data_IF_581830405767
#
_entry.id   IF_581830405767
#
_cell.length_a   1.000
_cell.length_b   1.000
_cell.length_c   1.000
_cell.angle_alpha   90.00
_cell.angle_beta   90.00
_cell.angle_gamma   90.00
#
_symmetry.space_group_name_H-M   'P 1'
#
loop_
_entity.id
_entity.type
_entity.pdbx_description
1 polymer ?
#
# COMPACT_ATOMS: atom_id res chain seq x y z
N UNK A 1 16.12 8.28 10.61
CA UNK A 1 17.02 9.17 11.54
C UNK A 1 18.31 8.79 11.27
N UNK A 2 18.50 7.75 12.01
CA UNK A 2 19.99 6.97 12.35
C UNK A 2 20.82 6.95 11.12
N UNK A 3 20.46 5.88 10.30
CA UNK A 3 21.09 5.96 8.91
C UNK A 3 21.11 7.09 8.05
N UNK A 4 20.68 7.89 8.43
CA UNK A 4 20.88 9.33 7.79
C UNK A 4 21.88 9.98 8.01
N UNK A 5 21.85 10.24 9.69
CA UNK A 5 23.19 11.10 10.29
C UNK A 5 24.32 10.16 9.90
N UNK A 6 24.49 8.85 9.66
CA UNK A 6 25.33 8.26 9.59
C UNK A 6 25.69 8.32 7.60
N UNK A 7 25.34 9.43 7.30
CA UNK A 7 25.75 9.50 5.38
C UNK A 7 25.47 8.20 4.68
N UNK A 8 24.42 7.50 4.74
CA UNK A 8 24.03 6.36 3.93
C UNK A 8 22.80 6.42 3.62
N UNK A 9 22.75 5.98 2.37
CA UNK A 9 21.26 5.67 1.34
C UNK A 9 20.25 4.61 1.92
N UNK A 10 19.27 4.92 1.85
CA UNK A 10 18.04 4.19 2.32
C UNK A 10 17.17 3.76 1.65
N UNK A 11 16.27 2.67 1.32
CA UNK A 11 15.44 2.49 0.95
C UNK A 11 14.08 2.09 1.77
N UNK A 12 12.76 2.30 2.29
CA UNK A 12 12.10 2.19 3.00
C UNK A 12 10.90 1.67 3.11
N UNK A 13 10.17 0.38 3.48
CA UNK A 13 8.93 -0.30 2.98
C UNK A 13 7.90 0.41 4.32
N UNK A 14 8.56 0.54 5.65
CA UNK A 14 7.56 1.16 6.77
C UNK A 14 6.20 1.50 6.51
N UNK A 15 5.74 1.24 7.14
CA UNK A 15 4.07 1.50 7.27
C UNK A 15 3.80 2.28 8.86
N UNK A 16 4.32 3.20 8.46
CA UNK A 16 4.06 4.12 10.25
C UNK A 16 3.68 5.75 10.04
N UNK A 17 3.27 5.97 10.92
CA UNK A 17 2.14 7.19 10.90
C UNK A 17 3.19 8.73 10.90
N UNK A 18 4.31 8.59 10.87
CA UNK A 18 5.41 9.63 11.16
C UNK A 18 5.54 9.93 9.36
N UNK A 19 5.53 11.36 9.50
CA UNK A 19 5.65 12.06 8.07
C UNK A 19 7.21 12.04 7.67
N UNK A 20 7.65 11.16 7.10
CA UNK A 20 9.16 10.57 6.46
C UNK A 20 9.72 12.07 5.93
N UNK A 21 9.09 12.93 5.03
CA UNK A 21 9.78 14.17 4.42
C UNK A 21 10.13 15.49 5.07
N UNK A 22 9.83 15.33 6.70
CA UNK A 22 10.59 16.14 7.78
C UNK A 22 11.67 15.74 7.78
N UNK A 23 12.73 14.57 7.31
CA UNK A 23 13.56 14.66 7.62
C UNK A 23 14.40 14.98 6.22
N UNK A 24 14.06 15.55 4.94
CA UNK A 24 14.57 16.02 4.08
C UNK A 24 15.69 16.56 3.99
N UNK A 25 15.73 17.97 4.76
CA UNK A 25 17.03 18.91 4.54
C UNK A 25 17.76 17.98 5.69
N UNK A 26 17.59 17.42 6.77
CA UNK A 26 18.39 16.45 7.16
C UNK A 26 18.84 15.41 5.97
N UNK A 27 18.62 14.92 5.59
CA UNK A 27 19.06 13.61 4.55
C UNK A 27 19.86 14.89 3.37
N UNK A 28 19.24 16.13 2.88
CA UNK A 28 20.60 16.76 2.15
C UNK A 28 21.49 17.57 2.88
N UNK A 29 21.71 17.39 4.52
CA UNK A 29 22.97 17.82 4.71
C UNK A 29 24.11 16.76 5.14
N UNK A 30 23.19 15.66 4.71
CA UNK A 30 24.24 14.37 5.13
C UNK A 30 24.73 13.86 3.51
N UNK A 31 24.03 14.20 2.59
CA UNK A 31 24.09 13.87 1.53
C UNK A 31 23.77 12.61 0.50
N UNK A 32 23.13 12.19 1.58
CA UNK A 32 22.15 11.21 1.74
C UNK A 32 20.71 11.42 0.37
N UNK A 33 20.17 9.66 -0.15
CA UNK A 33 19.47 9.82 -0.75
C UNK A 33 18.27 8.53 -0.05
N UNK A 34 17.26 9.01 0.34
CA UNK A 34 16.32 7.75 0.90
C UNK A 34 14.88 7.96 0.34
N UNK A 35 15.00 6.60 -0.45
CA UNK A 35 13.34 6.27 -1.03
C UNK A 35 12.49 5.44 0.17
N UNK A 36 11.49 6.32 0.39
CA UNK A 36 9.96 5.56 1.20
C UNK A 36 9.14 5.37 0.69
N UNK A 37 8.47 4.49 1.58
CA UNK A 37 6.75 4.21 0.74
C UNK A 37 7.29 2.81 -0.15
N UNK A 38 8.18 2.72 -0.16
CA UNK A 38 8.84 1.84 -1.18
C UNK A 38 8.07 0.15 -1.55
N UNK A 39 6.75 -0.13 -1.15
CA UNK A 39 6.32 -1.09 -1.05
C UNK A 39 5.35 -1.23 -2.04
N UNK A 40 4.44 -2.14 -2.36
CA UNK A 40 3.49 -2.53 -2.89
C UNK A 40 2.38 -1.41 -3.35
N UNK A 41 1.83 -1.01 -1.76
CA UNK A 41 1.02 0.20 -1.92
C UNK A 41 0.93 0.77 -0.50
N UNK A 42 1.84 1.81 0.03
CA UNK A 42 1.93 2.69 -0.81
C UNK A 42 3.19 2.18 -1.63
N UNK A 43 4.08 2.53 -3.29
CA UNK A 43 4.81 1.84 -3.50
C UNK A 43 4.57 1.45 -5.00
N UNK A 44 4.40 0.76 -5.19
CA UNK A 44 4.52 0.39 -7.32
C UNK A 44 3.14 1.61 -7.74
N UNK A 45 1.83 1.59 -6.89
CA UNK A 45 0.88 2.81 -6.87
C UNK A 45 0.96 3.96 -7.08
N UNK A 46 2.05 4.42 -6.35
CA UNK A 46 3.02 5.60 -6.40
C UNK A 46 4.06 5.82 -7.60
N UNK A 47 4.78 4.80 -7.88
CA UNK A 47 5.71 4.80 -8.82
C UNK A 47 4.78 4.99 -10.04
N UNK A 48 3.86 4.04 -10.47
CA UNK A 48 2.49 4.46 -11.15
C UNK A 48 2.29 5.60 -12.01
N UNK A 49 1.61 6.04 -10.59
CA UNK A 49 1.44 7.61 -10.41
C UNK A 49 2.03 8.74 -11.08
N UNK A 50 3.37 8.55 -10.38
CA UNK A 50 4.14 9.35 -10.60
C UNK A 50 4.93 9.51 -12.27
N UNK A 51 4.96 8.64 -12.91
CA UNK A 51 5.26 8.14 -14.17
C UNK A 51 4.24 8.97 -14.93
N UNK A 52 3.09 8.48 -14.67
CA UNK A 52 1.67 9.55 -15.27
C UNK A 52 1.48 10.64 -15.80
N UNK A 53 2.03 11.53 -13.92
CA UNK A 53 2.14 12.96 -14.17
C UNK A 53 2.71 13.75 -14.64
N UNK A 54 3.76 13.03 -15.57
CA UNK A 54 4.95 13.70 -16.12
C UNK A 54 3.85 13.91 -17.99
N UNK A 55 3.15 12.45 -18.18
CA UNK A 55 2.86 12.82 -19.54
C UNK A 55 1.23 12.66 -20.23
N UNK A 56 0.35 12.91 -18.44
CA UNK A 56 -1.02 12.90 -18.61
C UNK A 56 -1.37 13.96 -17.03
N UNK A 57 -2.70 14.70 -17.89
CA UNK A 57 -2.91 15.94 -16.37
C UNK A 57 -3.96 14.72 -16.13
N UNK A 58 -3.79 14.38 -14.91
CA UNK A 58 -4.58 13.52 -14.04
C UNK A 58 -5.44 14.05 -13.08
N UNK A 59 -7.25 13.71 -13.34
CA UNK A 59 -8.37 14.37 -12.37
C UNK A 59 -8.34 13.18 -11.65
N UNK A 60 -8.46 11.83 -11.77
CA UNK A 60 -8.58 11.42 -10.56
C UNK A 60 -7.31 9.57 -10.61
N UNK A 61 -7.50 9.52 -9.77
CA UNK A 61 -6.60 8.33 -9.21
C UNK A 61 -7.08 7.44 -8.46
N UNK A 62 -7.29 6.33 -8.09
CA UNK A 62 -7.70 5.28 -7.50
C UNK A 62 -6.83 4.05 -7.51
N UNK A 63 -6.34 3.73 -6.52
CA UNK A 63 -6.07 2.12 -5.65
C UNK A 63 -6.85 1.37 -5.14
N UNK A 64 -6.59 0.43 -5.55
CA UNK A 64 -6.92 -1.04 -4.90
C UNK A 64 -6.32 -2.27 -4.90
N UNK A 65 -5.85 -2.71 -3.39
CA UNK A 65 -5.18 -3.62 -3.31
C UNK A 65 -5.28 -4.32 -2.15
N UNK A 66 -4.80 -5.40 -1.93
CA UNK A 66 -5.11 -6.73 -1.12
C UNK A 66 -4.43 -8.02 -0.85
N UNK A 67 -4.19 -8.04 0.05
CA UNK A 67 -3.37 -9.75 0.25
C UNK A 67 -4.46 -10.77 1.14
N UNK A 68 -4.47 -12.15 0.27
CA UNK A 68 -5.55 -12.84 0.37
C UNK A 68 -5.56 -14.26 0.28
N UNK A 69 -5.64 -15.21 1.36
CA UNK A 69 -5.58 -16.84 1.17
C UNK A 69 -6.32 -17.42 0.22
N UNK A 70 -5.45 -18.09 -0.57
CA UNK A 70 -6.58 -18.67 -1.48
C UNK A 70 -7.31 -19.86 -1.01
N UNK A 71 -7.09 -20.15 0.13
CA UNK A 71 -8.30 -21.54 0.94
C UNK A 71 -8.86 -20.63 1.94
N UNK A 72 -9.86 -20.23 2.05
CA UNK A 72 -11.33 -19.33 2.36
C UNK A 72 -11.50 -20.22 3.69
N UNK A 73 -10.95 -19.99 4.63
CA UNK A 73 -11.62 -20.41 5.90
C UNK A 73 -12.43 -19.59 6.95
N UNK A 74 -13.27 -20.28 7.15
CA UNK A 74 -14.26 -19.28 8.17
C UNK A 74 -13.69 -18.89 9.64
N UNK A 75 -14.63 -17.98 10.64
CA UNK A 75 -15.02 -17.25 10.12
C UNK A 75 -14.63 -15.71 9.00
N UNK A 76 -13.32 -15.81 9.03
CA UNK A 76 -12.48 -14.78 9.13
C UNK A 76 -12.39 -14.45 7.70
N UNK A 77 -11.99 -15.61 6.67
CA UNK A 77 -11.11 -15.91 5.63
C UNK A 77 -10.09 -14.77 5.03
N UNK A 78 -9.91 -14.90 6.03
CA UNK A 78 -8.72 -13.86 5.69
C UNK A 78 -7.14 -15.03 6.74
N UNK A 79 -5.99 -14.28 5.93
CA UNK A 79 -4.56 -14.36 7.11
C UNK A 79 -4.04 -13.52 6.07
N UNK A 80 -3.45 -12.74 7.28
CA UNK A 80 -2.10 -11.31 7.14
C UNK A 80 -1.14 -12.15 6.61
N UNK A 81 -1.08 -11.56 5.15
CA UNK A 81 0.67 -12.10 4.48
C UNK A 81 1.45 -11.17 4.86
N UNK A 82 1.43 -9.83 6.15
CA UNK A 82 2.26 -9.32 6.61
C UNK A 82 1.91 -9.09 7.76
N UNK A 83 2.58 -7.79 8.45
CA UNK A 83 2.26 -7.49 10.42
C UNK A 83 0.97 -7.30 10.36
N UNK A 84 0.62 -8.43 11.71
CA UNK A 84 -0.91 -8.27 12.09
C UNK A 84 -1.94 -7.06 12.90
N UNK A 85 -0.66 -6.43 13.45
CA UNK A 85 -0.80 -5.35 13.74
C UNK A 85 -1.54 -3.89 13.01
N UNK A 86 -0.50 -3.92 11.86
CA UNK A 86 -0.03 -2.82 11.09
C UNK A 86 -2.42 -3.25 10.65
N UNK A 87 -2.46 -4.25 10.16
CA UNK A 87 -3.56 -4.84 9.66
C UNK A 87 -4.74 -4.40 10.24
N UNK A 88 -5.11 -4.29 11.79
CA UNK A 88 -5.57 -3.64 12.61
C UNK A 88 -5.01 -2.48 12.84
N UNK A 89 -4.53 -1.45 12.52
CA UNK A 89 -4.60 -0.22 12.13
C UNK A 89 -4.86 0.34 10.85
N UNK A 90 -5.28 -0.65 9.76
CA UNK A 90 -5.75 0.16 8.59
C UNK A 90 -7.45 -0.47 8.91
N UNK A 91 -7.94 -0.95 9.71
CA UNK A 91 -9.11 -0.97 10.34
C UNK A 91 -9.82 -0.02 11.39
N UNK A 92 -9.00 0.34 11.75
CA UNK A 92 -9.05 1.61 12.86
C UNK A 92 -8.72 2.92 12.52
N UNK A 93 -7.90 3.24 11.67
CA UNK A 93 -7.35 4.80 11.10
C UNK A 93 -8.36 5.03 10.58
N UNK A 94 -8.64 6.40 10.56
CA UNK A 94 -9.95 6.95 9.69
C UNK A 94 -8.62 7.35 8.28
N UNK A 95 -9.57 7.19 7.33
CA UNK A 95 -8.95 7.10 5.79
C UNK A 95 -8.91 9.00 5.34
N UNK A 96 -7.98 9.45 4.70
CA UNK A 96 -7.58 10.37 3.93
C UNK A 96 -7.61 10.48 2.54
N UNK A 97 -8.34 11.05 1.94
CA UNK A 97 -8.49 11.33 0.96
C UNK A 97 -8.43 12.77 0.19
N UNK A 98 -8.51 12.92 -0.97
CA UNK A 98 -8.98 13.96 -1.59
C UNK A 98 -10.09 13.77 -3.13
N UNK A 99 -10.90 14.93 -2.13
CA UNK A 99 -12.03 14.93 -3.14
C UNK A 99 -12.05 16.94 -3.62
N UNK A 100 -12.73 16.60 -5.11
CA UNK A 100 -12.25 18.01 -5.83
C UNK A 100 -11.03 19.07 -4.83
N UNK A 101 -9.96 18.30 -4.80
CA UNK A 101 -9.01 18.87 -4.09
C UNK A 101 -8.72 19.43 -3.02
N UNK A 102 -9.48 18.79 -2.39
CA UNK A 102 -9.44 19.10 -0.93
C UNK A 102 -9.19 17.83 0.11
N UNK A 103 -8.11 17.61 1.07
CA UNK A 103 -8.27 16.63 1.73
C UNK A 103 -9.35 16.31 2.92
N UNK A 104 -9.94 15.19 2.51
CA UNK A 104 -10.72 14.69 3.24
C UNK A 104 -10.89 13.44 3.83
N UNK A 105 -11.53 13.60 5.22
CA UNK A 105 -11.10 12.88 6.03
C UNK A 105 -12.72 11.88 6.47
N UNK A 106 -12.49 10.49 5.92
CA UNK A 106 -13.64 9.09 6.23
C UNK A 106 -13.58 8.06 7.36
N UNK A 107 -14.65 7.74 7.92
CA UNK A 107 -14.53 6.80 8.55
C UNK A 107 -13.45 5.52 8.44
N UNK A 108 -12.56 4.61 9.12
CA UNK A 108 -11.91 3.66 8.37
C UNK A 108 -13.63 2.76 8.21
N UNK A 109 -12.96 1.67 7.31
CA UNK A 109 -14.22 0.40 6.96
C UNK A 109 -15.68 0.98 5.72
N UNK A 110 -15.37 2.68 5.55
CA UNK A 110 -16.56 3.24 4.53
C UNK A 110 -16.45 2.72 3.67
N UNK A 111 -17.61 3.52 2.94
CA UNK A 111 -17.46 3.27 0.95
C UNK A 111 -17.30 1.84 0.85
N UNK A 112 -17.90 0.98 1.50
CA UNK A 112 -17.68 -0.21 1.20
C UNK A 112 -18.33 -0.98 -0.19
N UNK A 113 -17.72 -1.46 -0.99
CA UNK A 113 -18.35 -2.02 -2.36
C UNK A 113 -17.68 -2.75 -2.58
N UNK A 114 -18.47 -3.99 -3.53
CA UNK A 114 -18.37 -5.30 -4.05
C UNK A 114 -17.81 -5.33 -5.60
N UNK A 115 -16.90 -5.57 -6.06
CA UNK A 115 -16.31 -5.37 -6.86
C UNK A 115 -15.47 -7.00 -7.86
N UNK A 116 -15.78 -7.25 -8.92
CA UNK A 116 -15.10 -8.11 -9.39
C UNK A 116 -14.10 -8.49 -10.10
N UNK A 117 -13.22 -9.35 -9.88
CA UNK A 117 -11.80 -9.38 -10.45
C UNK A 117 -11.82 -10.37 -11.14
N UNK A 118 -10.76 -10.05 -12.29
CA UNK A 118 -10.33 -11.35 -12.61
C UNK A 118 -9.32 -12.08 -11.76
N UNK A 119 -9.80 -13.93 -11.83
CA UNK A 119 -9.09 -14.65 -11.08
C UNK A 119 -9.24 -14.89 -9.71
N UNK A 120 -9.63 -13.35 -9.11
CA UNK A 120 -10.01 -13.45 -7.23
C UNK A 120 -11.36 -13.94 -7.26
N UNK A 121 -12.30 -13.33 -8.86
CA UNK A 121 -13.52 -13.51 -8.25
C UNK A 121 -14.66 -11.93 -7.46
N UNK A 122 -15.35 -12.28 -6.88
CA UNK A 122 -16.12 -10.99 -6.17
C UNK A 122 -15.68 -10.89 -4.77
N UNK A 123 -14.19 -9.32 -4.82
CA UNK A 123 -13.76 -8.95 -3.50
C UNK A 123 -14.75 -7.93 -2.91
N UNK A 124 -14.71 -7.62 -1.70
CA UNK A 124 -15.41 -6.22 -0.95
C UNK A 124 -14.40 -5.36 -1.07
N UNK A 125 -14.44 -4.39 -1.12
CA UNK A 125 -13.16 -2.46 -0.57
C UNK A 125 -13.88 -1.83 0.54
N UNK A 126 -12.84 -1.33 0.66
CA UNK A 126 -13.15 -0.54 1.81
C UNK A 126 -11.65 0.65 1.86
N UNK A 127 -11.78 1.85 2.34
CA UNK A 127 -11.42 2.84 2.70
C UNK A 127 -10.66 2.71 3.37
N UNK A 128 -9.18 3.00 3.01
CA UNK A 128 -7.81 2.64 3.82
C UNK A 128 -6.95 4.28 3.74
N UNK A 129 -6.39 4.77 4.87
CA UNK A 129 -5.52 5.58 4.33
C UNK A 129 -3.92 5.24 4.28
N UNK A 130 -4.29 4.63 2.65
CA UNK A 130 -2.70 4.39 2.09
C UNK A 130 -2.43 5.47 1.00
N UNK A 131 -3.20 6.63 0.67
CA UNK A 131 -2.52 7.83 0.09
C UNK A 131 -1.26 8.40 0.48
N UNK A 132 -0.74 8.79 1.59
CA UNK A 132 0.44 8.75 2.31
C UNK A 132 0.78 10.05 2.03
N UNK A 133 1.75 10.02 1.02
CA UNK A 133 2.47 11.02 0.73
C UNK A 133 2.45 11.82 -0.40
N UNK A 134 1.09 10.72 -1.29
CA UNK A 134 0.21 11.21 -2.63
C UNK A 134 -0.31 12.70 -1.96
N UNK A 135 -1.16 12.85 -0.99
CA UNK A 135 -1.69 14.18 -0.35
C UNK A 135 -1.09 15.09 -0.24
N UNK A 136 0.28 14.92 0.00
CA UNK A 136 1.38 16.19 -0.19
C UNK A 136 1.79 16.58 -1.84
N UNK A 137 2.52 15.33 -2.44
CA UNK A 137 3.18 15.37 -3.53
C UNK A 137 2.56 15.68 -4.72
N UNK A 138 0.83 15.36 -4.84
CA UNK A 138 0.51 15.38 -6.26
C UNK A 138 -1.10 16.27 -5.81
N UNK A 139 -0.06 17.32 -5.58
CA UNK A 139 -2.20 18.78 -5.19
C UNK A 139 -2.86 18.74 -6.16
N UNK A 140 -2.61 18.68 -7.31
CA UNK A 140 -3.14 19.14 -8.69
C UNK A 140 -3.80 18.34 -9.36
N UNK A 141 -4.11 16.93 -8.15
CA UNK A 141 -4.94 15.70 -8.97
C UNK A 141 -6.18 16.20 -7.70
N UNK A 142 -7.29 16.19 -7.82
CA UNK A 142 -8.69 16.95 -7.88
C UNK A 142 -8.97 15.40 -6.95
N UNK A 143 -8.99 14.22 -7.27
CA UNK A 143 -9.51 13.10 -6.94
C UNK A 143 -9.21 11.90 -6.35
N UNK A 144 -8.39 11.58 -5.58
CA UNK A 144 -7.53 10.70 -5.11
C UNK A 144 -7.98 9.55 -3.64
N UNK A 145 -7.79 8.46 -3.96
CA UNK A 145 -8.59 7.01 -3.09
C UNK A 145 -7.99 6.19 -3.57
N UNK A 146 -7.23 5.65 -2.28
CA UNK A 146 -6.89 4.25 -1.80
C UNK A 146 -8.06 3.43 -1.09
N UNK A 147 -8.12 1.88 -1.49
CA UNK A 147 -9.02 0.91 -0.74
C UNK A 147 -7.81 -0.22 -0.96
N UNK A 148 -8.75 -0.97 0.64
CA UNK A 148 -8.03 -2.26 0.53
C UNK A 148 -9.03 -3.42 -0.09
N UNK A 149 -8.58 -4.61 0.00
CA UNK A 149 -9.82 -5.34 -0.76
C UNK A 149 -9.90 -7.07 0.03
N UNK A 150 -10.58 -7.23 0.53
CA UNK A 150 -10.76 -8.40 1.40
C UNK A 150 -12.10 -9.28 0.51
N UNK A 151 -12.15 -10.49 1.39
CA UNK A 151 -13.25 -11.16 0.87
C UNK A 151 -14.59 -10.76 1.50
N UNK A 152 -15.55 -10.82 0.52
CA UNK A 152 -17.03 -10.30 0.65
C UNK A 152 -17.91 -10.91 2.58
N UNK A 153 -17.76 -9.86 3.07
CA UNK A 153 -18.29 -10.47 4.54
C UNK A 153 -17.18 -9.65 5.70
N UNK A 154 -15.73 -9.65 5.28
CA UNK A 154 -14.69 -9.95 6.18
C UNK A 154 -15.05 -8.21 6.99
N UNK A 155 -15.02 -7.14 6.46
CA UNK A 155 -16.02 -6.02 6.95
C UNK A 155 -16.70 -5.97 8.00
N UNK A 156 -17.96 -6.45 7.82
CA UNK A 156 -18.95 -6.71 8.54
C UNK A 156 -18.65 -7.57 10.49
N UNK A 157 -17.39 -8.29 9.88
CA UNK A 157 -17.31 -9.34 11.27
C UNK A 157 -16.42 -8.37 12.20
N UNK A 158 -15.35 -7.58 11.25
CA UNK A 158 -14.71 -6.21 11.96
C UNK A 158 -15.58 -5.08 12.42
N UNK A 159 -16.22 -4.75 12.06
CA UNK A 159 -17.04 -3.42 12.18
C UNK A 159 -18.20 -4.41 13.38
N UNK A 160 -18.61 -5.56 13.63
CA UNK A 160 -19.18 -6.18 14.78
C UNK A 160 -18.46 -5.85 16.10
N UNK A 161 -16.70 -6.49 15.77
CA UNK A 161 -15.86 -6.30 16.93
C UNK A 161 -15.73 -4.64 17.48
N UNK A 162 -15.47 -4.00 16.51
CA UNK A 162 -15.25 -2.63 16.56
C UNK A 162 -16.44 -2.30 17.86
N UNK A 163 -17.80 -2.22 16.90
CA UNK A 163 -19.17 -1.70 17.83
C UNK A 163 -19.41 -2.65 19.30
N UNK A 164 -18.39 -3.63 19.52
CA UNK A 164 -18.90 -4.31 20.48
C UNK A 164 -17.65 -3.50 21.38
N UNK A 165 -16.73 -3.08 21.18
CA UNK A 165 -15.60 -2.70 21.72
C UNK A 165 -14.04 -3.64 22.02
N UNK A 166 -14.38 -4.42 21.46
CA UNK A 166 -12.86 -5.35 21.43
C UNK A 166 -11.78 -4.65 20.79
N UNK A 167 -11.65 -3.94 20.21
CA UNK A 167 -10.81 -3.00 19.66
C UNK A 167 -10.58 -1.49 20.26
N UNK A 168 -11.44 -1.65 21.80
CA UNK A 168 -10.74 -0.52 22.08
C UNK A 168 -9.67 -0.33 23.27
N UNK A 169 -9.37 0.81 22.90
CA UNK A 169 -7.46 1.23 23.33
C UNK A 169 -7.97 1.24 24.74
N UNK A 170 -8.67 1.94 25.20
CA UNK A 170 -9.06 2.45 26.96
C UNK A 170 -9.11 0.53 28.02
N UNK A 171 -7.90 0.64 28.65
CA UNK A 171 -8.60 -0.67 29.76
C UNK A 171 -9.53 -0.15 30.65
N UNK A 172 -10.11 -1.42 30.14
CA UNK A 172 -11.02 -2.37 31.32
C UNK A 172 -11.01 -2.56 32.58
N UNK A 173 -11.40 -2.56 33.63
CA UNK A 173 -11.56 -3.88 34.72
C UNK A 173 -12.23 -4.63 34.61
N UNK A 174 -11.60 -6.24 34.33
CA UNK A 174 -12.11 -7.73 34.50
C UNK A 174 -11.29 -7.94 35.82
N UNK A 175 -11.91 -8.81 36.51
CA UNK A 175 -11.67 -9.19 37.59
C UNK A 175 -10.13 -8.89 38.36
N UNK A 176 -10.74 -7.63 39.03
CA UNK A 176 -9.77 -6.56 39.52
C UNK A 176 -8.23 -6.34 39.01
N UNK A 177 -7.62 -6.94 37.43
CA UNK A 177 -6.92 -6.31 36.64
C UNK A 177 -7.07 -5.76 35.56
N UNK A 178 -6.13 -4.75 35.18
CA UNK A 178 -6.66 -3.60 34.03
C UNK A 178 -6.38 -4.85 32.35
N UNK A 179 -7.31 -4.79 31.65
CA UNK A 179 -7.70 -5.73 30.73
C UNK A 179 -7.51 -3.91 29.69
N UNK A 180 -6.46 -4.25 28.38
CA UNK A 180 -6.66 -3.86 27.40
C UNK A 180 -7.26 -4.63 26.47
N UNK A 181 -9.04 -4.05 25.86
CA UNK A 181 -9.62 -4.67 24.89
C UNK A 181 -9.37 -4.93 23.92
N UNK A 182 -7.77 -3.95 22.83
CA UNK A 182 -7.28 -3.92 21.54
C UNK A 182 -6.37 -5.37 21.42
N UNK A 183 -5.15 -5.25 23.05
CA UNK A 183 -4.68 -6.11 22.98
C UNK A 183 -4.82 -7.21 23.04
N UNK A 184 -5.50 -7.72 24.35
CA UNK A 184 -6.60 -8.98 24.30
C UNK A 184 -6.56 -9.62 22.77
N UNK A 185 -7.56 -8.81 21.71
CA UNK A 185 -8.17 -9.22 20.64
C UNK A 185 -7.08 -9.43 19.94
N UNK A 186 -6.63 -8.70 19.56
CA UNK A 186 -4.70 -8.60 18.53
C UNK A 186 -4.43 -9.99 18.91
N UNK A 187 -4.15 -10.58 20.01
CA UNK A 187 -3.57 -11.50 20.49
C UNK A 187 -4.16 -12.82 20.19
N UNK A 188 -5.62 -12.85 20.09
CA UNK A 188 -6.31 -13.69 19.67
C UNK A 188 -6.19 -13.64 17.86
N UNK A 189 -6.23 -12.73 17.56
CA UNK A 189 -6.45 -12.93 15.75
C UNK A 189 -5.38 -12.84 15.45
N UNK A 190 -4.21 -12.22 16.06
CA UNK A 190 -2.59 -12.77 15.31
C UNK A 190 -2.28 -14.40 15.20
N UNK A 191 -2.99 -15.17 16.19
CA UNK A 191 -2.79 -16.35 16.55
C UNK A 191 -3.70 -17.19 14.62
N UNK A 192 -4.46 -16.44 14.90
CA UNK A 192 -6.14 -17.48 14.10
C UNK A 192 -5.81 -16.59 12.33
N UNK A 193 -4.89 -15.16 12.22
CA UNK A 193 -4.64 -14.60 10.79
C UNK A 193 -2.89 -15.24 10.59
N UNK A 194 -2.43 -15.80 11.16
CA UNK A 194 -0.70 -16.22 10.98
C UNK A 194 -0.57 -17.00 9.44
N UNK A 195 -0.36 -16.18 8.55
CA UNK A 195 -0.31 -17.07 7.45
C UNK A 195 1.11 -18.12 7.90
N UNK A 196 0.73 -19.19 7.05
CA UNK A 196 1.51 -20.47 7.02
C UNK A 196 2.64 -20.30 6.11
N UNK A 197 3.99 -21.22 6.34
CA UNK A 197 4.91 -21.18 5.32
C UNK A 197 4.89 -21.15 3.94
N UNK A 198 3.97 -22.24 3.86
CA UNK A 198 3.76 -22.48 2.56
C UNK A 198 2.17 -22.33 2.25
N UNK A 199 1.95 -21.75 2.96
CA UNK A 199 0.02 -21.35 2.88
C UNK A 199 0.07 -20.60 1.03
N UNK A 200 -0.79 -21.18 0.17
CA UNK A 200 -0.76 -20.46 -1.05
C UNK A 200 -1.75 -19.58 -0.65
N UNK A 201 -1.18 -18.04 -1.11
CA UNK A 201 -2.27 -17.01 -0.55
C UNK A 201 -1.66 -15.76 -2.13
N UNK A 202 -2.23 -14.65 -2.62
CA UNK A 202 -1.95 -13.98 -3.75
C UNK A 202 -1.90 -12.62 -3.30
N UNK A 203 -1.57 -11.57 -4.40
CA UNK A 203 -1.46 -9.89 -4.14
C UNK A 203 -2.40 -9.58 -5.16
N UNK A 204 -3.31 -8.76 -5.30
CA UNK A 204 -4.03 -7.82 -6.20
C UNK A 204 -4.06 -6.60 -6.13
N UNK A 205 -3.77 -5.86 -7.13
CA UNK A 205 -4.04 -4.68 -7.02
C UNK A 205 -4.38 -4.27 -8.60
N UNK A 206 -5.11 -2.89 -8.21
CA UNK A 206 -5.50 -2.28 -9.38
C UNK A 206 -5.54 -0.93 -8.96
N UNK A 207 -4.50 -0.27 -10.07
CA UNK A 207 -4.51 1.18 -10.09
C UNK A 207 -5.28 1.60 -11.42
N UNK A 208 -6.11 3.06 -10.84
CA UNK A 208 -6.99 3.40 -12.22
C UNK A 208 -6.51 5.10 -12.31
N UNK A 209 -5.75 5.49 -13.15
CA UNK A 209 -5.89 6.83 -13.99
C UNK A 209 -7.03 7.93 -14.51
N UNK A 210 -7.89 8.65 -14.38
CA UNK A 210 -8.09 9.28 -15.56
C UNK A 210 -8.21 10.39 -15.80
N UNK A 211 -8.16 11.50 -16.58
CA UNK A 211 -7.38 12.49 -16.65
C UNK A 211 -7.18 13.05 -19.03
N UNK A 212 -6.47 13.62 -18.97
CA UNK A 212 -6.33 14.46 -20.47
C UNK A 212 -4.65 13.65 -20.43
N UNK A 213 -4.93 13.27 -21.70
CA UNK A 213 -3.67 12.74 -21.92
C UNK A 213 -3.65 13.02 -24.23
N UNK A 214 -3.15 13.81 -24.72
CA UNK A 214 -3.05 14.68 -25.97
C UNK A 214 -4.13 15.13 -26.20
N UNK A 215 -5.16 15.31 -25.57
CA UNK A 215 -6.09 16.42 -25.54
C UNK A 215 -7.33 15.05 -25.57
N UNK A 216 -7.00 14.09 -25.36
CA UNK A 216 -8.37 13.15 -24.69
C UNK A 216 -7.86 12.71 -23.69
N UNK A 217 -9.76 12.76 -23.55
CA UNK A 217 -9.75 11.62 -22.21
C UNK A 217 -9.31 10.04 -22.36
N UNK A 218 -8.90 9.75 -21.35
CA UNK A 218 -8.39 8.32 -21.48
C UNK A 218 -8.67 8.04 -20.04
N UNK A 219 -8.56 6.58 -20.14
CA UNK A 219 -8.21 5.72 -18.71
C UNK A 219 -7.07 4.98 -19.12
N UNK A 220 -6.68 4.99 -17.97
CA UNK A 220 -5.09 4.33 -17.57
C UNK A 220 -5.49 2.92 -16.82
N UNK A 221 -5.15 1.97 -16.79
CA UNK A 221 -5.54 0.97 -16.08
C UNK A 221 -4.64 0.33 -15.71
N UNK A 222 -3.49 0.13 -14.20
CA UNK A 222 -2.90 -0.92 -14.33
C UNK A 222 -3.19 -2.04 -13.71
N UNK A 223 -2.89 -3.84 -13.72
CA UNK A 223 -3.61 -4.73 -12.94
C UNK A 223 -2.14 -5.71 -12.64
N UNK A 224 -2.11 -6.08 -11.26
CA UNK A 224 -1.64 -7.06 -11.07
C UNK A 224 -2.58 -8.47 -10.49
N UNK A 225 -1.90 -9.51 -10.36
CA UNK A 225 -1.98 -10.74 -9.74
C UNK A 225 -0.85 -10.85 -9.78
N UNK A 226 -0.60 -11.44 -8.41
CA UNK A 226 0.58 -12.13 -8.31
C UNK A 226 0.42 -13.69 -7.42
N UNK A 227 1.08 -14.49 -7.14
CA UNK A 227 0.46 -15.61 -6.24
C UNK A 227 1.79 -15.98 -5.74
N UNK A 228 1.55 -16.88 -4.42
CA UNK A 228 2.72 -18.06 -3.21
C UNK A 228 3.52 -18.28 -4.79
N UNK A 229 5.03 -18.33 -4.79
CA UNK A 229 5.64 -19.10 -6.14
C UNK A 229 6.53 -20.04 -5.40
N UNK A 230 5.97 -21.40 -5.69
CA UNK A 230 6.27 -22.69 -5.69
C UNK A 230 7.89 -23.21 -5.80
N UNK A 231 8.16 -22.24 -6.43
CA UNK A 231 10.04 -22.77 -6.95
C UNK A 231 10.81 -21.77 -6.27
N UNK A 232 10.30 -20.87 -5.62
CA UNK A 232 11.47 -20.11 -4.78
C UNK A 232 10.73 -20.07 -3.16
N UNK A 233 9.38 -20.74 -2.73
CA UNK A 233 8.56 -20.53 -1.80
C UNK A 233 8.87 -19.44 -1.30
N UNK A 234 8.13 -18.44 -2.10
CA UNK A 234 8.00 -16.74 -1.69
C UNK A 234 6.73 -16.55 -1.19
N UNK A 235 6.20 -15.77 -0.61
CA UNK A 235 4.42 -15.15 -0.86
C UNK A 235 4.68 -14.50 -1.41
N UNK A 236 3.79 -13.91 -2.42
CA UNK A 236 3.17 -13.39 -3.42
C UNK A 236 3.87 -11.61 -2.70
N UNK A 237 3.25 -11.49 -1.34
CA UNK A 237 3.13 -10.30 -1.05
C UNK A 237 4.63 -9.75 -0.70
N UNK A 238 5.68 -10.98 -0.61
CA UNK A 238 7.11 -10.34 -0.18
C UNK A 238 7.82 -10.27 -1.51
N UNK A 239 7.47 -10.83 -2.28
CA UNK A 239 7.64 -10.75 -3.79
C UNK A 239 7.41 -9.37 -4.23
N UNK A 240 6.02 -8.83 -3.94
CA UNK A 240 5.78 -7.59 -4.83
C UNK A 240 6.09 -6.61 -4.22
N UNK A 241 6.31 -6.24 -2.30
CA UNK A 241 6.46 -5.36 -1.68
C UNK A 241 8.21 -5.45 -2.14
N UNK A 242 8.72 -6.45 -1.65
CA UNK A 242 10.24 -7.06 -1.66
C UNK A 242 10.81 -7.02 -2.89
N UNK A 243 10.84 -6.67 -4.18
CA UNK A 243 11.19 -6.57 -5.32
C UNK A 243 10.80 -5.44 -5.61
N UNK A 244 9.85 -4.12 -5.23
CA UNK A 244 10.02 -3.24 -5.23
C UNK A 244 10.73 -2.43 -4.52
N UNK A 245 11.28 -2.23 -3.04
CA UNK A 245 12.29 -2.23 -2.76
C UNK A 245 13.45 -2.15 -3.32
N UNK A 246 14.06 -3.82 -3.28
CA UNK A 246 14.88 -4.02 -3.68
C UNK A 246 15.14 -3.58 -5.22
N UNK A 247 14.07 -3.24 -6.33
CA UNK A 247 14.29 -2.41 -7.22
C UNK A 247 15.14 -0.98 -6.75
N UNK A 248 14.20 -0.56 -6.00
CA UNK A 248 14.55 1.06 -5.79
C UNK A 248 16.01 1.31 -4.97
N UNK A 249 16.42 -0.24 -4.41
CA UNK A 249 17.84 0.05 -4.53
C UNK A 249 19.18 -0.25 -5.34
N UNK A 250 18.73 -1.20 -6.42
CA UNK A 250 19.26 -1.50 -7.62
C UNK A 250 19.85 -0.29 -8.12
N UNK A 251 17.66 0.58 -8.57
CA UNK A 251 17.88 1.94 -9.42
C UNK A 251 19.19 2.68 -8.57
N UNK A 252 19.41 3.61 -7.30
CA UNK A 252 20.15 3.70 -6.55
C UNK A 252 21.61 3.41 -6.79
N UNK A 253 21.85 1.85 -6.48
CA UNK A 253 23.54 1.51 -6.79
C UNK A 253 23.56 1.85 -8.40
N UNK A 254 22.88 2.02 -9.35
CA UNK A 254 22.98 2.04 -10.41
C UNK A 254 23.49 3.47 -11.20
N UNK A 255 23.18 4.57 -9.98
CA UNK A 255 22.81 5.67 -10.24
C UNK A 255 21.99 6.13 -11.80
N UNK A 256 20.82 5.68 -11.40
CA UNK A 256 19.37 6.14 -12.27
C UNK A 256 19.22 7.59 -11.37
N UNK A 257 19.20 7.36 -9.81
CA UNK A 257 18.57 8.87 -9.35
C UNK A 257 19.83 8.88 -8.48
N UNK A 258 19.96 10.71 -8.61
CA UNK A 258 21.02 11.12 -7.63
C UNK A 258 20.99 12.43 -6.53
N UNK A 259 19.76 12.61 -6.71
CA UNK A 259 19.07 13.66 -5.52
C UNK A 259 19.03 13.34 -4.18
N UNK A 260 19.47 14.17 -3.53
CA UNK A 260 19.56 14.66 -2.01
C UNK A 260 18.40 15.02 -1.45
N UNK A 261 18.10 14.32 -0.57
CA UNK A 261 16.86 14.18 0.18
C UNK A 261 15.70 12.63 0.77
N UNK A 262 14.84 12.84 0.84
CA UNK A 262 13.30 12.13 1.38
C UNK A 262 12.76 12.41 -0.04
N UNK A 263 12.50 10.96 -0.81
CA UNK A 263 11.66 10.89 -1.57
C UNK A 263 10.85 9.51 -1.93
N UNK A 264 9.29 10.29 -1.62
CA UNK A 264 8.32 9.15 -2.34
C UNK A 264 8.60 8.22 -3.53
N UNK A 265 8.16 7.25 -3.98
CA UNK A 265 8.29 6.79 -5.51
C UNK A 265 7.79 7.16 -6.53
N UNK A 266 6.86 8.33 -6.41
CA UNK A 266 6.36 9.45 -7.64
C UNK A 266 6.97 10.91 -7.71
N UNK A 267 7.66 11.13 -6.86
CA UNK A 267 9.00 12.27 -7.20
C UNK A 267 10.09 11.30 -7.59
N UNK A 268 10.63 10.20 -7.61
CA UNK A 268 11.36 9.65 -8.45
C UNK A 268 10.94 9.14 -9.96
N UNK A 269 9.84 8.66 -10.02
CA UNK A 269 9.42 7.91 -11.28
C UNK A 269 9.42 8.78 -12.41
N UNK A 270 9.23 10.24 -12.17
CA UNK A 270 9.44 11.36 -13.30
C UNK A 270 11.03 11.07 -13.91
N UNK A 271 12.23 10.77 -13.08
CA UNK A 271 13.48 10.63 -13.69
C UNK A 271 13.41 9.87 -14.59
N UNK A 272 14.13 10.34 -16.14
CA UNK A 272 14.09 9.01 -17.08
C UNK A 272 15.06 7.84 -17.03
N UNK A 273 14.26 6.85 -17.16
CA UNK A 273 14.66 5.49 -17.31
C UNK A 273 14.29 4.93 -15.68
N UNK A 274 13.44 5.79 -14.41
CA UNK A 274 13.52 5.04 -13.75
C UNK A 274 12.23 4.42 -13.61
N UNK A 275 11.57 4.78 -13.87
CA UNK A 275 10.30 3.67 -13.88
C UNK A 275 10.17 2.74 -14.70
N UNK A 276 10.94 2.85 -16.34
CA UNK A 276 11.05 1.74 -16.73
C UNK A 276 11.63 0.44 -16.18
N UNK A 277 13.10 1.27 -15.54
CA UNK A 277 13.98 0.23 -14.91
C UNK A 277 13.31 -0.68 -13.61
N UNK A 278 12.49 0.33 -12.96
CA UNK A 278 11.40 -0.74 -12.01
C UNK A 278 10.61 -1.67 -12.43
N UNK A 279 10.04 -1.20 -13.59
CA UNK A 279 8.82 -2.15 -14.41
C UNK A 279 9.60 -3.47 -14.97
N UNK A 280 10.85 -3.34 -15.04
CA UNK A 280 11.38 -4.26 -16.06
C UNK A 280 12.55 -5.28 -15.07
N UNK A 281 12.26 -4.88 -13.79
CA UNK A 281 13.25 -5.30 -12.52
C UNK A 281 12.15 -6.29 -12.23
N UNK A 282 10.78 -5.78 -11.82
CA UNK A 282 10.07 -6.70 -11.80
C UNK A 282 9.70 -7.89 -12.26
N UNK A 283 9.52 -7.12 -13.69
CA UNK A 283 9.30 -8.53 -15.08
C UNK A 283 10.17 -9.72 -14.92
N UNK A 284 11.40 -9.21 -14.69
CA UNK A 284 12.55 -10.59 -14.89
C UNK A 284 12.54 -11.41 -13.33
N UNK A 285 11.40 -11.04 -12.71
CA UNK A 285 11.30 -11.65 -11.00
C UNK A 285 9.71 -12.41 -11.40
N UNK A 286 8.93 -12.39 -12.44
CA UNK A 286 7.60 -12.64 -13.16
C UNK A 286 6.88 -11.90 -11.98
N UNK A 287 7.04 -10.38 -11.50
CA UNK A 287 5.59 -10.20 -11.25
C UNK A 287 5.43 -9.49 -12.14
N UNK A 288 4.44 -8.93 -12.85
CA UNK A 288 3.82 -8.24 -14.29
C UNK A 288 2.22 -7.88 -13.67
N UNK A 289 2.58 -6.56 -14.22
CA UNK A 289 1.67 -5.53 -13.97
C UNK A 289 0.86 -5.45 -15.75
N UNK A 290 -0.15 -5.89 -15.53
CA UNK A 290 -1.13 -5.38 -16.88
C UNK A 290 -1.84 -4.22 -16.89
N UNK A 291 -0.92 -3.32 -18.31
CA UNK A 291 -2.10 -1.83 -18.45
C UNK A 291 -2.65 -2.13 -20.01
N UNK A 292 -3.54 -1.33 -19.16
CA UNK A 292 -4.43 -0.97 -20.24
C UNK A 292 -5.22 0.49 -20.27
N UNK A 293 -5.64 1.03 -21.45
CA UNK A 293 -5.81 2.04 -22.24
C UNK A 293 -6.79 2.11 -22.61
N UNK A 294 -7.94 2.76 -22.52
CA UNK A 294 -9.07 3.43 -23.32
C UNK A 294 -9.40 4.69 -23.05
#
# INVERSE_FOLDING_TARGET
MVVIIQGKNVVDISFFPEDALQLHELAKQHSVTAIVDCGVAPGMSNWVLGYYNTIMKIDQFECMVGGLPKLRIKPWEYKAPFSPIDVLEEYTRPARYVENGHIITKPALSDVELIDFEYAGTLESFNTDGLRSLLFTMPDILNMKEKTLRYPGHIKLIQSLIKAGFLNHEPMQVQGQQVSPMQFTSKILFEQWKLGEAEPEFTIMKIIMKGMMHDKQVCVEYFLYDEYDEATKTSSMSRTTGYTCTAAVNLLLKNFFNEKGIFPPELVAPTPGCFEFVMDYLAKRNVHYRKTVS
#
